data_IF_190064027608
#
_entry.id   IF_190064027608
#
_cell.length_a   1.000
_cell.length_b   1.000
_cell.length_c   1.000
_cell.angle_alpha   90.00
_cell.angle_beta   90.00
_cell.angle_gamma   90.00
#
_symmetry.space_group_name_H-M   'P 1'
#
loop_
_entity.id
_entity.type
_entity.pdbx_description
1 polymer ?
#
# COMPACT_ATOMS: atom_id res chain seq x y z
N UNK A 1 4.88 21.57 14.29
CA UNK A 1 3.89 20.79 13.90
C UNK A 1 4.07 19.37 14.01
N UNK A 2 3.31 18.64 14.63
CA UNK A 2 3.32 17.74 15.02
C UNK A 2 2.03 16.53 14.14
N UNK A 3 2.60 16.36 12.56
CA UNK A 3 1.55 16.25 11.55
C UNK A 3 1.50 14.69 11.86
N UNK A 4 0.53 14.00 11.30
CA UNK A 4 0.38 12.43 10.77
C UNK A 4 0.82 12.82 9.36
N UNK A 5 1.98 11.31 9.32
CA UNK A 5 2.72 11.29 7.58
C UNK A 5 1.13 10.99 6.49
N UNK A 6 1.36 11.53 5.51
CA UNK A 6 0.24 11.40 4.46
C UNK A 6 0.34 9.75 4.13
N UNK A 7 -0.91 9.36 3.44
CA UNK A 7 -1.29 7.71 2.63
C UNK A 7 -0.66 7.99 1.08
N UNK A 8 0.08 6.83 1.43
CA UNK A 8 0.54 6.15 0.09
C UNK A 8 -0.40 6.25 -1.18
N UNK A 9 0.32 6.39 -2.45
CA UNK A 9 -0.78 6.20 -3.65
C UNK A 9 -1.07 4.63 -3.77
N UNK A 10 -2.82 4.99 -4.21
CA UNK A 10 -2.76 3.46 -4.77
C UNK A 10 -2.28 2.94 -6.32
N UNK A 11 -2.02 1.71 -6.44
CA UNK A 11 -1.30 1.26 -7.29
C UNK A 11 -2.63 1.34 -8.17
N UNK A 12 -2.01 1.81 -9.52
CA UNK A 12 -3.00 1.69 -10.89
C UNK A 12 -3.39 -0.24 -11.23
N UNK A 13 -4.73 0.24 -11.92
CA UNK A 13 -5.19 -1.23 -12.44
C UNK A 13 -4.54 -2.08 -13.28
N UNK A 14 -4.44 -3.15 -13.94
CA UNK A 14 -4.26 -3.57 -14.79
C UNK A 14 -4.77 -3.05 -15.84
N UNK A 15 -4.84 -3.88 -17.11
CA UNK A 15 -5.74 -3.91 -18.45
C UNK A 15 -6.84 -5.35 -17.82
N UNK A 16 -7.90 -4.81 -18.87
CA UNK A 16 -9.08 -5.87 -18.20
C UNK A 16 -8.67 -7.44 -18.55
N UNK A 17 -8.11 -7.68 -19.36
CA UNK A 17 -7.82 -9.57 -19.46
C UNK A 17 -6.21 -9.65 -18.86
N UNK A 18 -5.45 -9.12 -19.31
CA UNK A 18 -4.02 -9.05 -19.04
C UNK A 18 -3.81 -7.99 -18.74
N UNK A 19 -2.35 -7.70 -17.25
CA UNK A 19 -1.67 -6.96 -16.91
C UNK A 19 -1.78 -7.21 -14.94
N UNK A 20 -0.93 -7.00 -14.76
CA UNK A 20 -1.18 -7.49 -13.09
C UNK A 20 -1.51 -5.15 -12.52
N UNK A 21 -2.09 -5.92 -11.41
CA UNK A 21 -2.23 -3.89 -11.01
C UNK A 21 -0.72 -3.77 -10.33
N UNK A 22 -0.82 -2.43 -9.98
CA UNK A 22 0.30 -1.64 -9.77
C UNK A 22 0.75 -2.14 -8.48
N UNK A 23 2.02 -1.63 -7.76
CA UNK A 23 1.66 -1.22 -6.03
C UNK A 23 1.38 -0.57 -5.47
N UNK A 24 0.94 -0.45 -4.30
CA UNK A 24 0.51 1.03 -3.69
C UNK A 24 2.00 1.63 -2.96
N UNK A 25 1.56 2.98 -3.13
CA UNK A 25 3.01 3.64 -2.70
C UNK A 25 3.41 3.61 -1.26
N UNK A 26 4.20 3.91 -0.63
CA UNK A 26 4.67 4.20 0.83
C UNK A 26 3.94 5.46 1.84
N UNK A 27 3.59 4.77 2.72
CA UNK A 27 3.16 5.93 3.47
C UNK A 27 3.96 7.24 4.04
N UNK A 28 4.34 8.10 4.08
CA UNK A 28 5.20 8.88 4.54
C UNK A 28 5.11 9.23 5.95
N UNK A 29 6.65 9.35 6.35
CA UNK A 29 7.11 9.17 8.01
C UNK A 29 6.12 10.61 8.25
N UNK A 30 5.45 10.34 9.15
CA UNK A 30 4.56 11.23 10.33
C UNK A 30 5.75 11.56 11.41
N UNK A 31 4.87 12.74 11.94
CA UNK A 31 5.73 13.21 13.82
C UNK A 31 5.10 12.55 14.16
N UNK A 32 4.12 12.39 14.93
CA UNK A 32 3.38 11.45 15.59
C UNK A 32 2.65 10.26 15.02
N UNK A 33 2.09 10.31 13.85
CA UNK A 33 1.54 9.01 13.22
C UNK A 33 2.12 8.51 11.95
N UNK A 34 2.35 7.78 11.54
CA UNK A 34 3.06 7.44 10.76
C UNK A 34 2.00 7.26 9.21
N UNK A 35 2.04 7.78 8.09
CA UNK A 35 1.32 7.51 7.50
C UNK A 35 0.78 6.47 6.68
N UNK A 36 -0.41 5.90 6.65
CA UNK A 36 -0.71 4.34 5.96
C UNK A 36 -0.31 4.37 4.59
N UNK A 37 0.06 2.79 4.34
CA UNK A 37 0.24 2.31 2.78
C UNK A 37 -0.60 2.60 1.91
N UNK A 38 -0.37 2.45 0.67
CA UNK A 38 -1.36 2.75 -0.60
C UNK A 38 -1.91 1.34 -0.67
N UNK A 39 -3.17 1.26 -1.44
CA UNK A 39 -3.82 -0.58 -1.66
C UNK A 39 -2.42 -0.63 -2.91
N UNK A 40 -2.83 -1.49 -3.08
CA UNK A 40 -2.43 -2.39 -4.54
C UNK A 40 -3.04 -2.11 -5.13
N UNK A 41 -3.41 -2.37 -6.69
CA UNK A 41 -3.93 -2.03 -7.82
C UNK A 41 -4.38 -3.44 -8.64
N UNK A 42 -6.02 -3.26 -8.91
CA UNK A 42 -6.30 -4.81 -9.35
C UNK A 42 -5.54 -5.05 -10.13
N UNK A 43 -5.30 -6.05 -10.67
CA UNK A 43 -4.89 -7.35 -11.75
C UNK A 43 -6.20 -7.01 -13.04
N UNK A 44 -5.95 -7.54 -14.27
CA UNK A 44 -6.98 -8.02 -15.20
C UNK A 44 -7.64 -9.56 -14.89
N UNK A 45 -8.17 -9.90 -15.35
CA UNK A 45 -8.58 -11.46 -15.07
C UNK A 45 -7.55 -12.47 -14.84
N UNK A 46 -6.76 -12.57 -15.99
CA UNK A 46 -5.83 -13.44 -15.65
C UNK A 46 -4.51 -12.64 -15.10
N UNK A 47 -4.58 -11.47 -14.67
CA UNK A 47 -3.52 -10.80 -13.84
C UNK A 47 -3.56 -10.74 -12.51
N UNK A 48 -2.47 -10.64 -11.91
CA UNK A 48 -2.38 -10.87 -10.31
C UNK A 48 -2.37 -9.24 -9.41
N UNK A 49 -3.13 -9.32 -8.67
CA UNK A 49 -3.07 -7.90 -7.96
C UNK A 49 -1.63 -7.19 -7.44
N UNK A 50 -1.60 -6.22 -7.47
CA UNK A 50 -0.28 -5.34 -7.07
C UNK A 50 -0.16 -5.26 -5.38
N UNK A 51 1.00 -5.35 -5.04
CA UNK A 51 1.14 -5.48 -3.81
C UNK A 51 0.80 -4.27 -2.76
N UNK A 52 0.47 -4.35 -1.62
CA UNK A 52 0.04 -3.24 -0.49
C UNK A 52 1.62 -2.31 -0.43
N UNK A 53 1.22 -1.05 -0.10
CA UNK A 53 2.71 -0.26 -0.16
C UNK A 53 2.69 -0.45 1.58
N UNK A 54 3.82 -0.30 1.77
CA UNK A 54 4.46 -0.26 3.54
C UNK A 54 4.00 1.02 4.41
N UNK A 55 3.64 0.92 5.35
CA UNK A 55 2.95 1.78 6.19
C UNK A 55 4.58 2.94 6.13
N UNK A 56 4.36 4.39 6.53
CA UNK A 56 5.38 5.14 6.73
C UNK A 56 5.66 5.18 8.04
N UNK A 57 6.86 5.34 8.43
CA UNK A 57 7.12 5.46 9.76
C UNK A 57 7.01 6.66 10.47
N UNK A 58 7.34 6.88 12.12
CA UNK A 58 7.35 8.12 12.72
C UNK A 58 8.16 8.94 13.85
N UNK A 59 8.68 9.86 14.06
CA UNK A 59 10.05 10.32 14.90
C UNK A 59 9.84 10.02 16.25
N UNK A 60 8.76 9.57 17.13
CA UNK A 60 8.99 9.75 18.18
C UNK A 60 7.57 8.93 18.89
N UNK A 61 6.91 9.07 19.84
CA UNK A 61 6.36 8.18 20.85
C UNK A 61 4.95 8.24 20.27
N UNK A 62 4.98 7.93 19.01
CA UNK A 62 3.72 7.79 18.46
C UNK A 62 3.00 6.07 17.75
N UNK A 63 2.48 5.76 16.79
CA UNK A 63 1.96 4.99 16.09
C UNK A 63 2.40 4.85 14.83
N UNK A 64 2.93 4.24 14.22
CA UNK A 64 3.98 3.95 12.99
C UNK A 64 2.23 3.53 11.99
N UNK A 65 2.55 4.38 10.66
CA UNK A 65 1.24 3.69 9.86
C UNK A 65 1.03 2.28 9.61
N UNK A 66 0.39 1.71 9.42
CA UNK A 66 -0.42 0.09 9.10
C UNK A 66 0.29 0.48 7.30
N UNK A 67 0.23 -1.04 7.14
CA UNK A 67 0.60 -1.55 5.28
C UNK A 67 -0.74 -0.94 4.89
N UNK A 68 -0.37 -1.06 3.55
CA UNK A 68 -1.75 -0.92 3.14
C UNK A 68 -2.33 -2.28 2.00
N UNK A 69 -3.45 -2.82 1.94
CA UNK A 69 -4.06 -3.64 1.84
C UNK A 69 -3.38 -4.47 -0.18
N UNK A 70 -3.24 -5.52 -0.14
CA UNK A 70 -2.54 -6.08 -1.34
C UNK A 70 -4.09 -5.93 -2.07
N UNK A 71 -3.59 -5.60 -3.63
CA UNK A 71 -4.66 -5.41 -5.18
C UNK A 71 -5.04 -7.02 -5.29
N UNK A 72 -6.43 -6.75 -5.81
CA UNK A 72 -7.08 -8.56 -5.86
C UNK A 72 -6.31 -8.58 -7.48
N UNK A 73 -5.96 -9.99 -7.60
CA UNK A 73 -6.17 -10.41 -8.61
C UNK A 73 -7.81 -11.53 -9.02
N UNK A 74 -8.32 -11.44 -10.33
CA UNK A 74 -9.56 -11.93 -10.76
C UNK A 74 -9.81 -13.04 -10.81
N UNK A 75 -10.15 -13.08 -11.95
CA UNK A 75 -10.98 -15.24 -12.14
C UNK A 75 -9.64 -15.86 -11.82
N UNK A 76 -8.76 -15.51 -12.65
CA UNK A 76 -7.52 -16.39 -12.37
C UNK A 76 -6.18 -15.51 -12.00
N UNK A 77 -6.40 -14.70 -11.75
CA UNK A 77 -5.00 -13.66 -11.13
C UNK A 77 -5.30 -14.34 -9.45
N UNK A 78 -3.79 -14.44 -8.80
CA UNK A 78 -3.65 -14.28 -7.27
C UNK A 78 -3.87 -12.97 -6.99
N UNK A 79 -4.22 -12.41 -5.59
CA UNK A 79 -4.17 -11.34 -4.85
C UNK A 79 -2.78 -10.71 -4.68
N UNK A 80 -2.43 -9.87 -4.49
CA UNK A 80 -1.40 -9.24 -4.45
C UNK A 80 -0.85 -9.27 -2.54
N UNK A 81 0.21 -9.22 -2.05
CA UNK A 81 0.68 -9.34 -0.76
C UNK A 81 -0.12 -7.93 -0.16
N UNK A 82 0.15 -8.17 1.05
CA UNK A 82 -0.52 -7.00 1.68
C UNK A 82 1.19 -6.52 2.42
N UNK A 83 0.66 -5.21 2.78
CA UNK A 83 2.18 -3.95 2.61
C UNK A 83 2.77 -4.12 3.71
N UNK A 84 3.23 -4.34 4.24
CA UNK A 84 4.14 -4.31 6.09
C UNK A 84 3.72 -2.95 6.81
N UNK A 85 3.77 -2.98 7.67
CA UNK A 85 3.32 -1.82 9.05
C UNK A 85 5.06 -0.65 8.96
N UNK A 86 4.99 0.46 8.82
CA UNK A 86 5.71 0.95 9.20
C UNK A 86 6.47 1.10 10.54
N UNK A 87 7.48 1.73 11.09
CA UNK A 87 8.78 1.95 12.05
C UNK A 87 8.78 2.99 12.86
N UNK A 88 9.28 2.85 14.26
CA UNK A 88 9.89 3.90 15.03
C UNK A 88 10.93 4.21 14.74
N UNK A 89 11.08 5.63 14.48
CA UNK A 89 12.95 5.85 13.89
C UNK A 89 13.56 6.48 15.85
#
# INVERSE_FOLDING_TARGET
ANGSGERGGAGGAGGLFFGGGGAGGAGATGGTLGGPGGAGGMGGLFGTGGAGGVGGSNSNVGTPGPGGVGGAGLLFGNGGAGGTGGSNL
#
